data_IF_493865116542
#
_entry.id   IF_493865116542
#
_cell.length_a   1.000
_cell.length_b   1.000
_cell.length_c   1.000
_cell.angle_alpha   90.00
_cell.angle_beta   90.00
_cell.angle_gamma   90.00
#
_symmetry.space_group_name_H-M   'P 1'
#
loop_
_entity.id
_entity.type
_entity.pdbx_description
1 polymer ?
#
# COMPACT_ATOMS: atom_id res chain seq x y z
N UNK A 1 -16.09 -25.17 -21.50
CA UNK A 1 -16.67 -24.89 -20.30
C UNK A 1 -15.73 -24.53 -19.66
N UNK A 2 -15.15 -24.16 -19.38
CA UNK A 2 -14.37 -23.79 -18.06
C UNK A 2 -14.25 -22.34 -17.86
N UNK A 3 -15.01 -21.56 -18.18
CA UNK A 3 -15.01 -20.44 -17.43
C UNK A 3 -14.55 -20.21 -16.15
N UNK A 4 -14.47 -21.02 -15.51
CA UNK A 4 -14.06 -20.40 -13.76
C UNK A 4 -12.01 -20.58 -13.51
N UNK A 5 -11.98 -21.06 -14.82
CA UNK A 5 -10.18 -20.93 -14.90
C UNK A 5 -9.88 -19.31 -14.83
N UNK A 6 -10.99 -18.76 -14.99
CA UNK A 6 -10.52 -17.22 -15.20
C UNK A 6 -10.54 -16.63 -13.79
N UNK A 7 -11.80 -16.88 -13.12
CA UNK A 7 -11.88 -16.67 -11.52
C UNK A 7 -10.91 -17.79 -10.63
N UNK A 8 -10.32 -19.08 -11.43
CA UNK A 8 -9.03 -19.05 -10.20
C UNK A 8 -8.08 -18.74 -10.48
N UNK A 9 -7.93 -17.62 -11.29
CA UNK A 9 -6.32 -17.12 -11.27
C UNK A 9 -6.62 -15.25 -10.86
N UNK A 10 -7.65 -15.22 -10.50
CA UNK A 10 -7.71 -13.90 -9.47
C UNK A 10 -8.07 -13.88 -8.47
N UNK A 11 -6.92 -13.28 -7.63
CA UNK A 11 -6.34 -13.47 -6.44
C UNK A 11 -7.69 -12.73 -5.64
N UNK A 12 -8.17 -13.48 -4.62
CA UNK A 12 -9.08 -13.40 -3.67
C UNK A 12 -8.55 -12.50 -3.12
N UNK A 13 -10.16 -11.86 -2.70
CA UNK A 13 -9.88 -10.46 -1.37
C UNK A 13 -9.56 -10.92 -0.39
N UNK A 14 -8.82 -9.94 0.35
CA UNK A 14 -8.93 -10.28 1.82
C UNK A 14 -10.23 -9.91 2.40
N UNK A 15 -10.43 -10.79 3.94
CA UNK A 15 -11.39 -9.93 5.01
C UNK A 15 -10.89 -9.02 4.70
N UNK A 16 -11.77 -8.43 5.97
CA UNK A 16 -11.47 -6.84 6.59
C UNK A 16 -10.25 -7.42 8.07
N UNK A 17 -10.74 -8.25 8.57
CA UNK A 17 -9.97 -9.15 9.38
C UNK A 17 -8.78 -9.69 9.39
N UNK A 18 -8.84 -10.25 8.02
CA UNK A 18 -7.37 -10.52 7.42
C UNK A 18 -6.62 -9.22 7.46
N UNK A 19 -6.63 -8.31 6.34
CA UNK A 19 -6.40 -6.88 6.51
C UNK A 19 -5.64 -7.09 7.97
N UNK A 20 -6.60 -6.47 8.97
CA UNK A 20 -6.71 -5.85 9.86
C UNK A 20 -4.98 -6.85 10.40
N UNK A 21 -5.25 -8.44 10.74
CA UNK A 21 -3.74 -9.19 11.07
C UNK A 21 -2.87 -8.78 10.25
N UNK A 22 -2.80 -8.44 8.62
CA UNK A 22 -1.69 -8.43 8.47
C UNK A 22 -0.66 -7.17 8.77
N UNK A 23 -1.94 -5.64 8.70
CA UNK A 23 -1.40 -4.49 9.48
C UNK A 23 -0.50 -4.76 10.33
N UNK A 24 -1.23 -5.14 11.35
CA UNK A 24 -0.72 -5.44 12.57
C UNK A 24 0.75 -6.69 12.64
N UNK A 25 0.70 -7.70 12.00
CA UNK A 25 2.40 -8.11 12.18
C UNK A 25 3.19 -7.63 11.48
N UNK A 26 2.91 -6.38 10.44
CA UNK A 26 4.03 -5.72 9.38
C UNK A 26 4.83 -5.17 10.55
N UNK A 27 3.63 -4.36 11.93
CA UNK A 27 4.69 -3.49 12.73
C UNK A 27 4.33 -4.03 13.95
N UNK A 28 4.87 -4.82 14.71
CA UNK A 28 4.96 -5.27 16.04
C UNK A 28 5.91 -5.26 16.81
N UNK A 29 6.77 -4.17 16.61
CA UNK A 29 7.65 -3.61 17.63
C UNK A 29 7.72 -2.32 17.27
N UNK A 30 8.58 -1.09 17.77
CA UNK A 30 8.77 0.06 17.93
C UNK A 30 9.82 0.15 17.02
N UNK A 31 10.80 -0.34 17.01
CA UNK A 31 12.22 -0.26 16.14
C UNK A 31 11.83 0.09 14.61
N UNK A 32 12.92 0.97 14.05
CA UNK A 32 12.48 1.40 13.11
C UNK A 32 11.77 0.68 11.85
N UNK A 33 12.37 -0.89 11.86
CA UNK A 33 11.89 -1.65 10.54
C UNK A 33 10.56 -1.91 10.61
N UNK A 34 9.76 -2.17 11.65
CA UNK A 34 8.62 -2.03 11.91
C UNK A 34 7.65 -1.41 12.08
N UNK A 35 8.03 0.49 12.31
CA UNK A 35 7.62 1.43 11.92
C UNK A 35 7.11 1.49 10.47
N UNK A 36 8.65 1.02 9.58
CA UNK A 36 8.53 1.27 8.38
C UNK A 36 8.11 0.27 7.70
N UNK A 37 7.34 -1.21 7.98
CA UNK A 37 7.35 -1.81 7.32
C UNK A 37 5.39 -1.66 7.32
N UNK A 38 5.13 -0.92 8.61
CA UNK A 38 3.84 -1.00 9.14
C UNK A 38 3.21 0.20 8.04
N UNK A 39 4.01 1.06 7.95
CA UNK A 39 3.69 2.29 7.22
C UNK A 39 3.60 1.98 5.90
N UNK A 40 4.11 1.11 5.34
CA UNK A 40 4.48 0.59 4.17
C UNK A 40 2.87 0.18 3.79
N UNK A 41 2.41 -1.13 5.07
CA UNK A 41 1.40 -1.79 4.01
C UNK A 41 0.26 -1.00 4.52
N UNK A 42 0.34 0.04 5.64
CA UNK A 42 -0.90 0.84 5.53
C UNK A 42 -1.36 1.86 4.56
N UNK A 43 -0.16 2.21 3.77
CA UNK A 43 -0.01 3.17 2.39
C UNK A 43 -0.57 1.95 1.41
N UNK A 44 0.00 1.25 1.05
CA UNK A 44 -0.56 0.63 0.19
C UNK A 44 -1.83 -0.16 -0.05
N UNK A 45 -2.41 -0.35 1.58
CA UNK A 45 -3.87 -0.77 1.72
C UNK A 45 -4.88 0.62 1.55
N UNK A 46 -4.39 1.81 2.16
CA UNK A 46 -5.32 3.14 1.97
C UNK A 46 -5.48 3.29 0.66
N UNK A 47 -4.19 3.02 -0.05
CA UNK A 47 -4.52 4.23 -1.58
C UNK A 47 -4.76 3.07 -2.59
N UNK A 48 -5.02 1.50 -1.97
CA UNK A 48 -4.74 0.64 -3.33
C UNK A 48 -3.52 0.87 -4.97
N UNK A 49 -2.96 1.69 -4.28
CA UNK A 49 -1.23 1.96 -4.99
C UNK A 49 -0.99 0.47 -5.50
N UNK A 50 0.09 0.67 -6.61
CA UNK A 50 0.92 -0.39 -6.98
C UNK A 50 1.97 -0.17 -6.47
N UNK A 51 2.51 -1.24 -5.71
CA UNK A 51 3.72 -1.39 -4.90
C UNK A 51 4.78 -0.41 -5.29
N UNK A 52 5.16 -0.44 -7.03
CA UNK A 52 6.16 0.49 -7.46
C UNK A 52 5.71 2.48 -7.38
N UNK A 53 3.79 2.55 -7.56
CA UNK A 53 4.01 3.91 -7.15
C UNK A 53 4.32 4.25 -5.81
N UNK A 54 3.80 3.14 -5.14
CA UNK A 54 4.48 3.53 -3.00
C UNK A 54 5.89 3.84 -3.18
N UNK A 55 6.63 2.68 -3.53
CA UNK A 55 8.20 2.93 -3.16
C UNK A 55 8.97 3.90 -4.02
N UNK A 56 8.11 4.30 -4.90
CA UNK A 56 8.82 5.66 -5.71
C UNK A 56 8.22 7.19 -5.09
N UNK A 57 7.19 7.05 -3.97
CA UNK A 57 6.73 8.25 -3.05
C UNK A 57 8.30 8.96 -2.25
N UNK A 58 8.04 10.05 -3.03
CA UNK A 58 8.96 10.93 -2.52
C UNK A 58 8.16 11.85 -1.51
N UNK A 59 9.08 12.41 -0.40
CA UNK A 59 8.27 12.95 0.85
C UNK A 59 7.28 14.23 0.33
N UNK A 60 7.90 15.76 -0.49
CA UNK A 60 6.97 16.11 -1.06
C UNK A 60 5.60 15.70 -1.46
N UNK A 61 5.69 14.32 -1.94
CA UNK A 61 4.33 13.99 -2.55
C UNK A 61 3.20 13.41 -1.19
N UNK A 62 3.42 13.50 -0.24
CA UNK A 62 2.62 13.53 1.09
C UNK A 62 1.87 14.98 1.82
N UNK A 63 0.80 14.94 2.09
CA UNK A 63 0.57 16.45 2.31
C UNK A 63 -0.23 15.41 3.89
N UNK A 64 -0.03 15.36 5.03
CA UNK A 64 0.00 15.00 5.90
C UNK A 64 -0.47 16.30 7.09
N UNK A 65 -0.42 17.20 7.20
CA UNK A 65 -0.87 17.86 7.88
C UNK A 65 -1.87 18.71 8.00
N UNK A 66 -2.56 18.07 7.03
CA UNK A 66 -4.13 18.45 6.35
C UNK A 66 -5.62 18.08 7.12
N UNK A 67 -6.31 17.93 7.59
CA UNK A 67 -7.30 17.32 8.05
C UNK A 67 -7.72 16.16 7.49
N UNK A 68 -7.59 16.45 6.17
CA UNK A 68 -7.75 15.33 5.41
C UNK A 68 -6.20 14.88 4.40
N UNK A 69 -5.67 14.26 5.21
CA UNK A 69 -4.31 13.90 4.38
C UNK A 69 -4.73 12.86 3.07
N UNK A 70 -3.21 13.66 2.44
CA UNK A 70 -3.26 13.26 1.22
C UNK A 70 -1.99 12.60 0.51
N UNK A 71 -1.99 11.72 -0.78
CA UNK A 71 -0.58 11.49 -1.14
C UNK A 71 -0.81 11.59 -2.78
N UNK A 72 0.46 12.35 -3.57
CA UNK A 72 0.50 12.13 -4.19
C UNK A 72 0.68 11.16 -5.33
N UNK A 73 0.15 10.62 -6.16
CA UNK A 73 0.72 8.87 -6.94
C UNK A 73 0.75 9.25 -8.30
N UNK A 74 1.84 8.79 -9.17
CA UNK A 74 2.02 9.08 -10.51
C UNK A 74 1.93 7.73 -11.19
N UNK A 75 0.93 7.52 -12.02
CA UNK A 75 0.30 6.07 -12.42
C UNK A 75 1.33 6.23 -13.71
N UNK A 76 1.02 5.10 -14.51
CA UNK A 76 1.68 4.73 -15.81
C UNK A 76 1.64 6.20 -17.08
N UNK A 77 2.33 6.66 -17.48
CA UNK A 77 2.85 7.43 -18.12
C UNK A 77 2.98 8.77 -17.12
N UNK A 78 3.16 8.67 -16.09
CA UNK A 78 3.29 9.70 -15.24
C UNK A 78 2.32 10.42 -15.11
N UNK A 79 0.93 9.67 -14.88
CA UNK A 79 -0.15 10.29 -14.36
C UNK A 79 -0.96 10.48 -13.05
N UNK A 80 -0.40 12.53 -12.82
CA UNK A 80 -0.83 12.03 -11.33
C UNK A 80 -2.52 11.78 -10.96
N UNK A 81 -2.46 11.48 -9.48
CA UNK A 81 -3.78 11.26 -8.96
C UNK A 81 -3.64 11.81 -7.52
N UNK A 82 -4.29 12.41 -6.88
CA UNK A 82 -4.58 12.69 -5.67
C UNK A 82 -5.81 11.77 -4.83
N UNK A 83 -4.81 10.87 -3.40
CA UNK A 83 -5.44 9.82 -3.11
C UNK A 83 -5.50 9.99 -1.01
N UNK A 84 -6.65 10.75 -0.84
CA UNK A 84 -6.95 10.54 0.40
C UNK A 84 -6.23 9.33 1.33
N UNK A 85 -5.86 9.56 2.52
CA UNK A 85 -5.05 8.26 3.26
C UNK A 85 -5.33 7.64 4.27
N UNK A 86 -6.77 8.65 4.83
CA UNK A 86 -7.25 8.19 6.19
C UNK A 86 -6.41 7.98 7.27
N UNK A 87 -7.01 8.09 8.55
CA UNK A 87 -6.28 8.29 10.06
C UNK A 87 -5.30 6.78 10.33
N UNK A 88 -5.51 5.90 9.72
CA UNK A 88 -4.67 5.40 10.31
C UNK A 88 -3.17 4.75 9.60
N UNK A 89 -3.36 5.34 7.99
CA UNK A 89 -2.19 5.37 7.50
C UNK A 89 -1.69 6.83 7.59
N UNK A 90 -2.43 8.11 7.88
CA UNK A 90 -1.29 9.26 8.04
C UNK A 90 -0.90 9.25 9.58
N UNK A 91 -1.54 8.32 10.91
CA UNK A 91 -0.74 7.67 11.91
C UNK A 91 0.35 7.11 11.96
N UNK A 92 0.73 6.56 10.75
CA UNK A 92 1.60 4.78 10.87
C UNK A 92 2.81 5.78 9.94
N UNK A 93 2.39 6.62 8.88
CA UNK A 93 3.08 7.27 8.21
C UNK A 93 4.17 8.65 9.11
N UNK A 94 2.87 9.16 9.96
CA UNK A 94 3.83 10.26 10.92
C UNK A 94 4.94 9.50 11.59
N UNK A 95 4.63 8.25 12.24
CA UNK A 95 5.44 7.63 13.11
C UNK A 95 6.46 7.48 12.44
N UNK A 96 6.42 6.69 11.18
CA UNK A 96 7.56 6.54 11.03
C UNK A 96 8.46 7.59 10.38
N UNK A 97 7.69 8.79 9.58
CA UNK A 97 8.97 9.53 8.98
C UNK A 97 9.64 10.60 10.49
N UNK A 98 8.77 10.17 11.74
CA UNK A 98 9.30 11.07 12.57
C UNK A 98 10.57 10.21 13.60
N UNK A 99 9.99 9.12 13.81
CA UNK A 99 10.87 7.80 14.84
C UNK A 99 11.94 7.05 14.05
N UNK A 100 11.09 6.89 12.77
CA UNK A 100 12.35 5.41 12.24
C UNK A 100 13.24 6.44 11.14
N UNK A 101 12.25 6.78 10.34
CA UNK A 101 12.95 7.36 8.64
C UNK A 101 14.53 8.09 9.14
N UNK A 102 14.66 8.79 10.13
CA UNK A 102 16.18 9.53 10.35
C UNK A 102 17.08 8.42 10.30
N UNK A 103 16.55 7.47 11.03
CA UNK A 103 18.03 6.01 11.35
C UNK A 103 18.06 5.74 9.96
N UNK A 104 17.03 5.07 9.83
CA UNK A 104 17.74 4.71 8.22
C UNK A 104 18.54 6.07 7.18
N UNK A 105 17.81 7.17 6.94
CA UNK A 105 18.38 8.07 6.32
C UNK A 105 20.12 8.06 6.79
N UNK A 106 20.15 8.26 7.44
CA UNK A 106 21.29 8.55 8.37
C UNK A 106 23.01 7.85 8.07
N UNK A 107 22.19 6.93 7.02
CA UNK A 107 23.08 5.99 6.54
C UNK A 107 23.25 5.79 4.65
N UNK A 108 22.46 6.92 4.80
CA UNK A 108 22.77 7.07 2.78
C UNK A 108 23.01 8.38 2.43
N UNK A 109 23.05 8.57 1.27
CA UNK A 109 23.22 10.37 0.49
C UNK A 109 22.34 10.98 0.50
N UNK A 110 21.33 11.22 1.57
CA UNK A 110 19.89 12.39 1.26
C UNK A 110 19.04 11.70 0.02
N UNK A 111 18.54 10.73 0.08
CA UNK A 111 17.25 10.29 -0.53
C UNK A 111 16.15 10.86 -0.15
N UNK A 112 15.10 11.19 -0.79
CA UNK A 112 13.78 12.18 -1.07
C UNK A 112 12.98 11.26 -0.72
N UNK A 113 12.87 10.03 -1.26
CA UNK A 113 12.20 9.14 -1.33
C UNK A 113 11.43 8.66 0.36
N UNK A 114 10.02 8.29 0.56
CA UNK A 114 9.43 8.16 1.60
C UNK A 114 9.90 6.89 2.74
N UNK A 115 9.75 5.79 1.28
CA UNK A 115 10.29 4.73 2.31
C UNK A 115 11.80 4.31 1.70
N UNK A 116 12.49 4.47 2.77
CA UNK A 116 13.66 3.80 3.04
C UNK A 116 14.67 2.17 2.95
N UNK A 117 15.20 1.66 2.53
CA UNK A 117 15.83 0.68 3.06
C UNK A 117 16.91 1.09 4.16
N UNK A 118 17.61 -0.07 4.42
CA UNK A 118 18.80 -0.05 6.02
C UNK A 118 19.72 0.63 5.70
N UNK A 119 20.13 0.69 4.41
CA UNK A 119 21.55 1.80 4.13
C UNK A 119 20.70 3.47 3.58
N UNK A 120 19.50 3.75 3.63
CA UNK A 120 19.27 5.33 3.40
C UNK A 120 18.91 5.50 2.15
N UNK A 121 18.68 4.31 1.08
CA UNK A 121 18.56 4.60 -0.90
C UNK A 121 16.94 4.01 -0.37
N UNK A 122 16.55 4.33 -1.56
CA UNK A 122 15.07 4.04 -1.79
C UNK A 122 15.02 2.59 -1.62
N UNK A 123 13.65 2.26 -1.29
CA UNK A 123 13.16 0.95 -1.08
C UNK A 123 12.75 0.60 -1.88
N UNK A 124 13.15 -1.32 -2.70
CA UNK A 124 13.10 -1.53 -3.70
C UNK A 124 11.95 -2.24 -3.99
N UNK A 125 11.24 -2.54 -4.69
CA UNK A 125 9.54 -3.37 -5.08
C UNK A 125 10.23 -5.00 -4.82
N UNK A 126 11.27 -5.51 -4.44
CA UNK A 126 11.39 -6.43 -4.76
C UNK A 126 11.24 -7.00 -2.72
N UNK A 127 12.36 -5.69 -2.06
CA UNK A 127 11.97 -5.78 -0.77
C UNK A 127 10.74 -5.06 -0.26
N UNK A 128 9.67 -4.65 -0.54
CA UNK A 128 8.61 -4.24 -0.26
C UNK A 128 7.70 -5.36 -0.61
N UNK A 129 7.48 -6.13 -1.59
CA UNK A 129 7.07 -7.50 -1.72
C UNK A 129 7.48 -8.70 -0.73
N UNK A 130 8.96 -8.49 0.06
CA UNK A 130 8.90 -9.30 0.70
C UNK A 130 9.39 -9.41 2.28
N UNK A 131 8.39 -7.98 2.69
CA UNK A 131 7.97 -7.27 3.87
C UNK A 131 6.46 -7.49 3.86
N UNK A 132 5.87 -7.79 2.58
CA UNK A 132 4.77 -8.24 2.69
C UNK A 132 4.21 -10.17 3.30
N UNK A 133 5.41 -10.30 2.19
CA UNK A 133 5.59 -11.80 2.73
C UNK A 133 5.54 -12.37 4.09
N UNK A 134 6.58 -11.45 4.84
CA UNK A 134 6.99 -12.07 6.10
C UNK A 134 6.04 -11.28 7.01
N UNK A 135 4.66 -9.98 6.56
CA UNK A 135 4.02 -10.00 7.61
C UNK A 135 2.38 -11.08 6.78
N UNK A 136 2.72 -11.15 6.52
CA UNK A 136 1.31 -12.47 5.62
C UNK A 136 1.87 -13.80 6.90
N UNK A 137 2.91 -14.39 7.01
CA UNK A 137 3.98 -15.64 7.62
C UNK A 137 3.31 -15.51 9.12
N UNK A 138 3.81 -13.82 9.85
CA UNK A 138 3.35 -13.66 10.95
C UNK A 138 1.91 -13.83 11.40
N UNK A 139 1.03 -13.01 10.10
CA UNK A 139 -0.35 -13.17 10.40
C UNK A 139 -0.81 -14.59 10.33
N UNK A 140 0.18 -15.82 10.19
CA UNK A 140 -0.90 -16.89 9.85
C UNK A 140 -1.71 -17.03 8.65
N UNK A 141 -1.66 -16.26 7.65
CA UNK A 141 -2.73 -16.13 7.10
C UNK A 141 -2.30 -17.31 5.69
N UNK A 142 -3.78 -18.24 5.78
CA UNK A 142 -2.90 -18.91 4.56
C UNK A 142 -3.40 -19.35 3.14
N UNK A 143 -3.42 -17.85 2.46
CA UNK A 143 -3.71 -17.37 1.16
C UNK A 143 -2.31 -17.04 0.92
N UNK A 144 -2.11 -16.72 -0.31
CA UNK A 144 -0.99 -16.09 -0.68
C UNK A 144 -1.10 -14.62 -0.57
N UNK A 145 -0.04 -13.69 -0.24
CA UNK A 145 -0.24 -12.25 0.18
C UNK A 145 0.87 -11.46 -0.95
N UNK A 146 0.33 -11.02 -1.69
CA UNK A 146 0.91 -9.68 -2.84
C UNK A 146 0.41 -8.63 -3.09
N UNK A 147 1.27 -7.55 -3.50
CA UNK A 147 0.86 -6.33 -3.88
C UNK A 147 -0.43 -6.21 -4.24
N UNK A 148 -0.71 -6.96 -5.32
CA UNK A 148 -1.71 -7.40 -6.06
C UNK A 148 -3.10 -7.75 -5.55
N UNK A 149 -2.80 -8.44 -4.10
CA UNK A 149 -3.68 -8.95 -2.97
C UNK A 149 -4.32 -7.77 -2.09
N UNK A 150 -3.27 -6.96 -1.93
CA UNK A 150 -4.24 -5.69 -1.05
C UNK A 150 -4.23 -4.54 -2.16
N UNK A 151 -4.39 -4.61 -3.30
CA UNK A 151 -4.68 -3.67 -4.40
C UNK A 151 -6.01 -4.10 -4.57
N UNK A 152 -6.13 -4.92 -4.27
CA UNK A 152 -7.61 -6.21 -5.47
C UNK A 152 -8.53 -5.97 -3.82
N UNK A 153 -7.99 -6.08 -2.56
CA UNK A 153 -8.85 -5.97 -1.28
C UNK A 153 -9.58 -4.70 -1.16
N UNK A 154 -8.68 -3.78 -1.45
CA UNK A 154 -8.81 -2.66 -1.33
C UNK A 154 -9.97 -2.07 -2.18
N UNK A 155 -10.00 -2.51 -3.37
CA UNK A 155 -10.99 -1.69 -4.09
C UNK A 155 -11.94 -2.92 -3.79
N UNK A 156 -11.94 -3.77 -3.77
CA UNK A 156 -13.30 -5.00 -3.25
C UNK A 156 -13.98 -4.03 -2.25
N UNK A 157 -13.40 -3.80 -1.37
CA UNK A 157 -13.58 -3.17 0.18
C UNK A 157 -14.55 -2.17 0.25
N UNK A 158 -13.48 -1.08 -0.80
CA UNK A 158 -14.74 -0.04 -1.44
C UNK A 158 -16.08 -0.08 -2.26
N UNK A 159 -15.71 -1.00 -2.88
CA UNK A 159 -17.44 -1.39 -4.11
C UNK A 159 -18.24 -1.54 -2.56
N UNK A 160 -17.67 -2.95 -1.87
CA UNK A 160 -18.45 -3.43 -0.88
C UNK A 160 -19.46 -2.38 -0.03
N UNK A 161 -18.41 -1.35 -0.07
CA UNK A 161 -18.77 -0.45 1.05
C UNK A 161 -19.57 0.57 0.50
N UNK A 162 -20.23 0.72 -1.10
CA UNK A 162 -21.06 1.30 -1.94
C UNK A 162 -20.18 2.57 -2.75
N UNK A 163 -19.14 2.21 -2.23
CA UNK A 163 -18.30 3.46 -3.73
C UNK A 163 -18.59 2.84 -5.47
N UNK A 164 -18.74 3.52 -6.22
CA UNK A 164 -19.40 2.99 -7.31
C UNK A 164 -17.84 2.71 -8.00
N UNK A 165 -18.01 1.66 -9.22
CA UNK A 165 -16.78 1.91 -10.09
C UNK A 165 -16.33 2.34 -10.71
N UNK A 166 -16.91 3.58 -11.12
CA UNK A 166 -15.97 4.81 -11.77
C UNK A 166 -14.93 4.81 -10.40
N UNK A 167 -15.68 5.67 -9.41
CA UNK A 167 -14.91 6.09 -8.07
C UNK A 167 -13.70 5.41 -8.06
N UNK A 168 -13.70 4.09 -7.72
CA UNK A 168 -12.70 3.47 -7.92
C UNK A 168 -11.56 3.13 -9.05
N UNK A 169 -12.11 3.42 -9.90
CA UNK A 169 -11.59 3.33 -10.92
C UNK A 169 -10.28 4.43 -10.95
N UNK A 170 -10.94 5.59 -10.90
CA UNK A 170 -10.50 6.94 -10.57
C UNK A 170 -9.16 7.08 -9.73
N UNK A 171 -9.78 6.49 -8.03
CA UNK A 171 -8.55 6.16 -7.52
C UNK A 171 -7.47 5.18 -7.74
N UNK A 172 -7.59 4.12 -8.09
CA UNK A 172 -6.61 2.85 -8.75
C UNK A 172 -6.37 3.45 -9.57
N UNK A 173 -6.48 4.85 -10.78
CA UNK A 173 -5.52 5.02 -11.55
C UNK A 173 -5.48 4.59 -13.08
N UNK A 174 -7.22 3.56 -12.87
CA UNK A 174 -7.11 2.24 -14.36
C UNK A 174 -7.86 3.78 -15.36
N UNK A 175 -7.71 2.80 -16.51
CA UNK A 175 -7.78 3.76 -18.18
C UNK A 175 -9.14 3.44 -18.64
N UNK A 176 -9.55 2.26 -18.03
CA UNK A 176 -11.02 1.49 -18.52
C UNK A 176 -12.01 1.27 -17.26
N UNK A 177 -12.99 0.98 -17.89
CA UNK A 177 -13.77 0.49 -16.29
C UNK A 177 -13.77 -1.58 -16.19
N UNK A 178 -13.30 -1.72 -17.76
CA UNK A 178 -13.41 -3.31 -17.21
C UNK A 178 -12.28 -3.53 -16.34
N UNK A 179 -11.51 -3.02 -16.66
CA UNK A 179 -9.92 -3.26 -15.34
C UNK A 179 -9.99 -3.42 -13.93
N UNK A 180 -11.19 -2.49 -13.55
CA UNK A 180 -12.33 -1.98 -12.47
C UNK A 180 -13.20 -3.31 -12.00
N UNK A 181 -14.11 -3.46 -12.85
CA UNK A 181 -14.86 -4.66 -12.97
C UNK A 181 -14.35 -5.92 -12.45
N UNK A 182 -13.29 -6.07 -12.85
CA UNK A 182 -12.51 -7.76 -12.14
C UNK A 182 -12.42 -7.80 -11.00
N UNK A 183 -12.68 -6.76 -10.58
CA UNK A 183 -12.57 -6.24 -8.63
C UNK A 183 -14.26 -7.11 -7.92
N UNK A 184 -15.28 -7.05 -8.86
CA UNK A 184 -16.05 -7.60 -8.15
C UNK A 184 -16.67 -8.52 -8.70
#
# INVERSE_FOLDING_TARGET
VRVPQVGEHLPKALTIEQVEALLEAAGTGDDARSLRDRALLETLYATGARVSEVVSLAIDDLDLDEELPIVRLFGKGRKERLVPLGSMAQQALEAYLVRARPAFASKGRGCSNVFLNNRGGALSRQSAWEIIQRAATRANLEVAVSPHTLRHSFATHLLEGGANVRDVQELLGHSSVSTTQIYT
#
